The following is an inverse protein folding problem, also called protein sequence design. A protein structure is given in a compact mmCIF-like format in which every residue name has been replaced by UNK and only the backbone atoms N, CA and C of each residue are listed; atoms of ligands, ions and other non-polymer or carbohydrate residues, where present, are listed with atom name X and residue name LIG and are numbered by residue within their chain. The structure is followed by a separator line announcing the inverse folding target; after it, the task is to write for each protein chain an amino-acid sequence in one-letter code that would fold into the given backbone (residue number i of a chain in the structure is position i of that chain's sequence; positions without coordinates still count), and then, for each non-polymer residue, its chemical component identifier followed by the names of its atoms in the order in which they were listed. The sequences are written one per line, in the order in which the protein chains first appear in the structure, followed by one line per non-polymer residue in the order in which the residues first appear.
data_IF_213676557858
#
_entry.id   IF_213676557858
#
_cell.length_a   1.000
_cell.length_b   1.000
_cell.length_c   1.000
_cell.angle_alpha   90.00
_cell.angle_beta   90.00
_cell.angle_gamma   90.00
#
_symmetry.space_group_name_H-M   'P 1'
#
loop_
_entity.id
_entity.type
_entity.pdbx_description
1 polymer ?
#
# COMPACT_ATOMS: atom_id res chain seq x y z
N UNK A 1 35.20 -45.15 86.93
CA UNK A 1 35.13 -46.85 86.69
C UNK A 1 34.88 -47.42 85.13
N UNK A 2 36.01 -48.20 84.69
CA UNK A 2 35.81 -48.93 83.67
C UNK A 2 36.25 -47.95 82.14
N UNK A 3 37.18 -48.40 81.79
CA UNK A 3 38.49 -48.75 81.14
C UNK A 3 37.73 -49.49 79.54
N UNK A 4 38.83 -48.76 78.76
CA UNK A 4 39.34 -49.05 77.50
C UNK A 4 39.42 -50.36 76.82
N UNK A 5 39.47 -50.16 75.52
CA UNK A 5 40.07 -51.03 75.10
C UNK A 5 40.24 -50.49 72.93
N UNK A 6 42.16 -50.37 72.92
CA UNK A 6 42.26 -49.51 71.44
C UNK A 6 42.21 -51.06 70.54
N UNK A 7 41.56 -50.72 69.37
CA UNK A 7 42.25 -51.94 68.31
C UNK A 7 42.43 -50.92 66.98
N UNK A 8 43.83 -51.15 66.72
CA UNK A 8 44.75 -50.63 65.62
C UNK A 8 44.18 -51.25 64.39
N UNK A 9 43.83 -51.16 63.31
CA UNK A 9 43.27 -51.73 62.22
C UNK A 9 44.20 -50.45 61.43
N UNK A 10 45.19 -51.54 60.69
CA UNK A 10 45.95 -50.85 59.22
C UNK A 10 45.30 -50.99 58.24
N UNK A 11 45.25 -49.85 57.12
CA UNK A 11 44.98 -49.64 56.29
C UNK A 11 45.56 -49.83 54.82
N UNK A 12 45.58 -51.02 54.19
CA UNK A 12 46.21 -50.50 53.21
C UNK A 12 45.93 -50.14 51.92
N UNK A 13 46.21 -49.15 51.66
CA UNK A 13 46.33 -47.84 50.16
C UNK A 13 46.46 -48.85 49.12
N UNK A 14 45.55 -49.19 48.73
CA UNK A 14 45.29 -49.49 46.92
C UNK A 14 45.25 -48.15 45.79
N UNK A 15 46.46 -47.76 45.09
CA UNK A 15 46.09 -46.93 43.91
C UNK A 15 45.68 -47.25 43.00
N UNK A 16 44.57 -47.15 42.91
CA UNK A 16 44.21 -47.19 41.03
C UNK A 16 43.96 -46.56 40.64
N UNK A 17 44.86 -46.24 39.34
CA UNK A 17 45.17 -45.17 38.29
C UNK A 17 43.56 -45.31 37.36
N UNK A 18 43.07 -44.37 37.51
CA UNK A 18 41.80 -44.49 36.26
C UNK A 18 42.35 -43.86 35.43
N UNK A 19 42.35 -44.10 33.94
CA UNK A 19 42.77 -43.12 32.68
C UNK A 19 40.68 -42.79 32.53
N UNK A 20 41.17 -41.54 32.64
CA UNK A 20 39.91 -40.95 31.87
C UNK A 20 40.11 -40.85 30.44
N UNK A 21 39.86 -41.38 29.36
CA UNK A 21 39.76 -41.08 28.21
C UNK A 21 38.23 -39.99 28.13
N UNK A 22 38.63 -39.07 28.02
CA UNK A 22 38.35 -37.46 27.44
C UNK A 22 37.62 -37.95 25.96
N UNK A 23 36.74 -38.00 25.83
CA UNK A 23 36.07 -38.23 24.35
C UNK A 23 35.52 -36.58 24.16
N UNK A 24 36.31 -36.04 23.25
CA UNK A 24 35.56 -34.61 23.19
C UNK A 24 34.39 -34.69 22.05
N UNK A 25 33.43 -33.41 22.39
CA UNK A 25 32.58 -33.77 22.01
C UNK A 25 32.60 -33.28 20.36
N UNK A 26 32.14 -34.59 19.01
CA UNK A 26 32.31 -33.87 17.90
C UNK A 26 31.14 -33.05 17.80
N UNK A 27 31.57 -31.33 17.25
CA UNK A 27 30.36 -30.44 16.91
C UNK A 27 29.68 -31.16 15.61
N UNK A 28 27.80 -31.22 16.68
CA UNK A 28 27.07 -31.08 15.68
C UNK A 28 26.80 -30.33 15.03
N UNK A 29 26.69 -30.67 13.86
CA UNK A 29 26.82 -29.57 12.70
C UNK A 29 25.36 -29.37 12.64
N UNK A 30 25.50 -27.69 12.57
CA UNK A 30 23.96 -26.91 12.79
C UNK A 30 22.82 -27.42 11.76
N UNK A 31 21.94 -27.98 12.59
CA UNK A 31 20.69 -28.22 12.10
C UNK A 31 20.27 -26.94 11.20
N UNK A 32 20.42 -26.91 10.01
CA UNK A 32 20.04 -26.07 9.12
C UNK A 32 18.55 -25.55 9.48
N UNK A 33 18.18 -24.16 9.93
CA UNK A 33 16.94 -24.16 10.12
C UNK A 33 15.93 -24.32 9.35
N UNK A 34 14.86 -24.73 9.85
CA UNK A 34 13.08 -25.14 8.89
C UNK A 34 13.13 -23.87 7.87
N UNK A 35 12.92 -24.02 6.54
CA UNK A 35 12.86 -23.10 5.23
C UNK A 35 11.45 -22.10 6.01
N UNK A 36 11.43 -20.50 6.16
CA UNK A 36 10.39 -20.46 6.60
C UNK A 36 8.94 -20.37 6.06
N UNK A 37 8.14 -20.71 7.06
CA UNK A 37 6.56 -20.88 6.45
C UNK A 37 6.01 -19.98 5.10
N UNK A 38 6.97 -18.86 4.93
CA UNK A 38 6.09 -17.93 4.01
C UNK A 38 7.53 -17.29 3.15
N UNK A 39 7.60 -17.27 2.03
CA UNK A 39 8.47 -16.27 1.21
C UNK A 39 8.05 -14.70 1.22
N UNK A 40 9.33 -13.93 1.58
CA UNK A 40 8.58 -12.92 1.05
C UNK A 40 8.09 -12.36 0.38
N UNK A 41 7.09 -11.38 0.12
CA UNK A 41 6.73 -10.52 -1.06
C UNK A 41 7.05 -9.27 -1.64
N UNK A 42 7.33 -9.24 -2.91
CA UNK A 42 7.74 -7.64 -3.25
C UNK A 42 6.82 -7.48 -4.29
N UNK A 43 6.18 -6.23 -4.36
CA UNK A 43 5.26 -5.75 -5.04
C UNK A 43 5.88 -4.30 -5.90
N UNK A 44 5.54 -4.43 -7.11
CA UNK A 44 5.96 -3.56 -8.30
C UNK A 44 4.81 -2.42 -8.79
N UNK A 45 4.43 -1.41 -8.82
CA UNK A 45 3.71 -0.70 -8.96
C UNK A 45 3.76 0.02 -10.44
N UNK A 46 2.29 0.04 -10.99
CA UNK A 46 2.36 0.69 -12.40
C UNK A 46 2.84 2.26 -12.78
N UNK A 47 2.04 2.24 -13.94
CA UNK A 47 2.27 4.12 -13.93
C UNK A 47 1.69 4.83 -13.08
N UNK A 48 2.77 5.89 -12.69
CA UNK A 48 1.94 6.99 -11.47
C UNK A 48 1.69 6.43 -10.36
N UNK A 49 1.98 5.10 -10.39
CA UNK A 49 1.16 4.49 -8.67
C UNK A 49 2.39 4.18 -7.94
N UNK A 50 2.04 3.77 -6.73
CA UNK A 50 2.59 3.93 -5.70
C UNK A 50 2.51 2.57 -4.94
N UNK A 51 3.11 1.88 -3.67
CA UNK A 51 3.02 0.93 -2.93
C UNK A 51 1.49 0.68 -2.39
N UNK A 52 0.51 2.21 -2.72
CA UNK A 52 -1.26 2.47 -2.60
C UNK A 52 -1.45 1.38 -2.74
N UNK A 53 -1.19 0.95 -4.04
CA UNK A 53 -1.72 -0.05 -5.19
C UNK A 53 -2.28 -1.56 -4.49
N UNK A 54 -1.59 -1.91 -3.53
CA UNK A 54 -1.49 -3.26 -3.16
C UNK A 54 -1.75 -3.17 -1.61
N UNK A 55 -2.19 -2.02 -0.94
CA UNK A 55 -2.80 -1.99 0.21
C UNK A 55 -3.68 -3.30 0.84
N UNK A 56 -4.49 -3.87 0.00
CA UNK A 56 -5.73 -4.63 0.25
C UNK A 56 -5.29 -5.95 0.06
N UNK A 57 -4.25 -6.31 -1.30
CA UNK A 57 -3.65 -7.59 -1.63
C UNK A 57 -2.76 -7.32 -0.13
N UNK A 58 -2.09 -6.79 0.30
CA UNK A 58 -1.06 -7.01 1.57
C UNK A 58 -2.00 -7.28 2.74
N UNK A 59 -2.89 -6.59 3.18
CA UNK A 59 -4.34 -7.23 4.43
C UNK A 59 -4.46 -8.09 4.25
N UNK A 60 -5.19 -8.94 3.02
CA UNK A 60 -5.27 -10.25 2.87
C UNK A 60 -4.62 -11.55 2.74
N UNK A 61 -3.16 -10.45 2.46
CA UNK A 61 -1.84 -11.80 2.89
C UNK A 61 -1.85 -11.85 4.56
N UNK A 62 -1.69 -10.38 4.94
CA UNK A 62 -1.44 -10.98 6.56
C UNK A 62 -3.30 -11.44 7.01
N UNK A 63 -3.73 -11.30 6.66
CA UNK A 63 -5.70 -11.92 6.74
C UNK A 63 -5.27 -14.00 7.13
N UNK A 64 -4.43 -14.10 6.24
CA UNK A 64 -4.39 -15.89 5.51
C UNK A 64 -2.50 -15.70 6.65
N UNK A 65 -2.01 -15.56 7.50
CA UNK A 65 -0.99 -15.90 7.92
C UNK A 65 -0.21 -15.18 7.71
N UNK A 66 0.41 -14.64 6.43
CA UNK A 66 1.98 -13.44 5.95
C UNK A 66 2.58 -13.03 7.40
N UNK A 67 3.73 -12.70 7.80
CA UNK A 67 4.14 -11.50 8.45
C UNK A 67 4.34 -10.71 7.82
N UNK A 68 3.70 -8.96 8.10
CA UNK A 68 3.70 -7.87 7.73
C UNK A 68 4.79 -7.40 7.25
N UNK A 69 6.14 -8.01 7.77
CA UNK A 69 7.39 -7.36 7.91
C UNK A 69 8.23 -8.22 6.46
N UNK A 70 7.43 -9.17 5.94
CA UNK A 70 7.83 -9.74 4.84
C UNK A 70 7.11 -9.48 3.60
N UNK A 71 6.13 -8.62 3.42
CA UNK A 71 5.18 -7.47 2.33
C UNK A 71 5.92 -6.16 2.47
N UNK A 72 6.64 -6.12 1.12
CA UNK A 72 7.26 -4.56 0.70
C UNK A 72 6.66 -4.30 -0.91
N UNK A 73 6.59 -2.77 -1.13
CA UNK A 73 6.49 -2.78 -2.53
C UNK A 73 8.03 -1.86 -2.55
N UNK A 74 8.53 -2.20 -4.43
CA UNK A 74 9.57 -1.44 -4.52
C UNK A 74 8.73 -0.16 -5.14
N UNK A 75 9.00 0.71 -5.03
CA UNK A 75 8.94 2.33 -5.91
C UNK A 75 9.91 2.59 -6.33
N UNK A 76 9.51 3.47 -7.82
CA UNK A 76 10.17 4.41 -8.43
C UNK A 76 9.76 5.37 -9.07
N UNK A 77 10.75 6.36 -9.70
CA UNK A 77 10.11 7.20 -10.46
C UNK A 77 9.77 6.85 -11.65
N UNK A 78 8.43 6.41 -11.98
CA UNK A 78 7.06 6.10 -13.35
C UNK A 78 8.01 6.61 -14.64
N UNK A 79 7.50 7.91 -14.40
CA UNK A 79 7.97 8.57 -15.86
C UNK A 79 9.35 8.99 -16.11
N UNK A 80 10.52 8.95 -15.31
CA UNK A 80 11.68 8.71 -15.75
C UNK A 80 12.00 7.29 -15.76
N UNK A 81 11.04 6.27 -15.69
CA UNK A 81 11.68 4.76 -16.04
C UNK A 81 12.69 4.32 -17.12
N UNK A 82 12.64 5.29 -18.27
CA UNK A 82 13.29 4.76 -19.43
C UNK A 82 14.58 5.68 -19.00
N UNK A 83 15.07 6.30 -17.73
CA UNK A 83 16.56 6.52 -17.76
C UNK A 83 17.12 6.09 -16.92
N UNK A 84 16.35 5.60 -15.54
CA UNK A 84 16.96 4.94 -14.45
C UNK A 84 16.41 3.45 -14.25
N UNK A 85 16.12 2.54 -15.34
CA UNK A 85 16.28 1.74 -14.88
C UNK A 85 16.91 0.47 -14.43
N UNK A 86 18.45 0.98 -14.91
CA UNK A 86 19.53 0.49 -14.01
C UNK A 86 19.74 0.34 -12.67
N UNK A 87 19.07 1.81 -11.99
CA UNK A 87 18.91 2.24 -10.61
C UNK A 87 17.47 1.52 -10.09
N UNK A 88 16.46 1.25 -10.82
CA UNK A 88 15.72 0.49 -10.12
C UNK A 88 15.82 -1.28 -10.37
N UNK A 89 16.91 -1.50 -10.83
CA UNK A 89 17.16 -3.25 -10.98
C UNK A 89 18.41 -3.27 -9.49
N UNK A 90 19.14 -2.14 -9.55
CA UNK A 90 20.22 -2.08 -8.27
C UNK A 90 19.31 -2.10 -6.86
N UNK A 91 18.11 -1.47 -7.31
CA UNK A 91 17.87 -1.33 -5.86
C UNK A 91 16.61 -2.14 -5.93
N UNK A 92 15.78 -2.96 -6.39
CA UNK A 92 15.64 -4.47 -6.68
C UNK A 92 16.03 -5.52 -5.62
N UNK A 93 17.48 -5.79 -6.61
CA UNK A 93 18.84 -6.04 -5.66
C UNK A 93 18.64 -6.20 -4.41
N UNK A 94 19.10 -5.00 -3.87
CA UNK A 94 19.39 -4.31 -2.59
C UNK A 94 18.03 -5.21 -1.56
N UNK A 95 16.87 -4.89 -2.31
CA UNK A 95 15.67 -5.16 -1.25
C UNK A 95 15.50 -7.01 -0.73
N UNK A 96 15.51 -7.30 -2.36
CA UNK A 96 15.82 -8.70 -1.90
C UNK A 96 16.58 -9.51 -1.52
N UNK A 97 18.42 -8.88 -1.52
CA UNK A 97 18.97 -9.28 -0.40
C UNK A 97 18.70 -9.29 0.96
N UNK A 98 18.16 -8.09 1.26
CA UNK A 98 18.00 -7.57 2.52
C UNK A 98 16.71 -8.76 3.16
N UNK A 99 16.06 -8.90 2.42
CA UNK A 99 14.11 -9.95 2.53
C UNK A 99 15.05 -11.14 3.03
N UNK A 100 15.83 -11.71 2.02
CA UNK A 100 15.97 -13.08 1.88
C UNK A 100 17.11 -12.94 3.73
N UNK A 101 18.17 -12.46 3.43
CA UNK A 101 19.13 -12.01 4.58
C UNK A 101 18.18 -11.92 5.93
N UNK A 102 17.11 -11.39 6.04
CA UNK A 102 16.36 -10.84 7.19
C UNK A 102 15.27 -12.25 7.33
N UNK A 103 15.10 -13.26 6.34
CA UNK A 103 14.11 -14.13 6.19
C UNK A 103 14.18 -15.25 6.47
N UNK A 104 15.76 -15.44 6.08
CA UNK A 104 16.68 -16.98 5.52
C UNK A 104 16.08 -17.81 4.34
N UNK A 105 14.79 -16.96 3.80
CA UNK A 105 14.15 -17.79 2.42
C UNK A 105 15.46 -17.59 1.41
N UNK A 106 15.70 -18.53 0.69
CA UNK A 106 16.49 -19.01 -0.70
C UNK A 106 15.66 -17.80 -1.77
N UNK A 107 14.42 -17.45 -1.63
CA UNK A 107 13.80 -16.57 -2.92
C UNK A 107 12.59 -15.79 -2.48
N UNK A 108 11.98 -14.79 -3.20
CA UNK A 108 11.26 -13.79 -2.82
C UNK A 108 9.83 -13.93 -4.00
N UNK A 109 8.94 -14.02 -3.95
CA UNK A 109 7.56 -14.09 -4.74
C UNK A 109 7.63 -12.18 -5.28
N UNK A 110 7.64 -11.97 -6.60
CA UNK A 110 7.28 -10.72 -7.05
C UNK A 110 5.99 -10.68 -7.75
N UNK A 111 5.35 -9.64 -7.55
CA UNK A 111 3.81 -8.99 -8.24
C UNK A 111 3.98 -7.56 -8.92
N UNK A 112 3.86 -7.92 -10.04
CA UNK A 112 3.90 -6.35 -11.05
C UNK A 112 2.55 -5.89 -11.43
N UNK A 113 2.58 -4.65 -11.62
CA UNK A 113 0.91 -4.23 -12.17
C UNK A 113 1.79 -3.63 -13.19
N UNK A 114 0.92 -3.48 -14.68
CA UNK A 114 0.56 -2.54 -15.58
C UNK A 114 2.21 -2.11 -16.00
N UNK A 115 2.54 -1.14 -15.92
CA UNK A 115 4.60 -0.61 -16.57
C UNK A 115 5.42 -1.42 -15.53
N UNK A 116 4.87 -1.99 -14.32
CA UNK A 116 5.96 -2.25 -12.90
C UNK A 116 5.93 -4.00 -14.07
N UNK A 117 4.86 -4.46 -14.60
CA UNK A 117 5.17 -5.80 -15.49
C UNK A 117 6.22 -5.90 -16.36
N UNK A 118 6.32 -4.37 -17.41
CA UNK A 118 7.66 -4.38 -18.28
C UNK A 118 9.58 -4.24 -17.20
N UNK A 119 9.62 -3.60 -16.15
CA UNK A 119 10.45 -3.40 -15.57
C UNK A 119 10.95 -4.84 -14.76
N UNK A 120 9.30 -5.45 -14.21
CA UNK A 120 9.73 -7.16 -13.97
C UNK A 120 10.29 -8.35 -15.08
N UNK A 121 9.63 -7.87 -15.82
CA UNK A 121 10.18 -8.95 -17.26
C UNK A 121 11.42 -8.36 -17.33
N UNK A 122 12.00 -7.13 -17.78
CA UNK A 122 13.01 -6.97 -17.99
C UNK A 122 13.81 -7.14 -16.89
N UNK A 123 13.68 -7.14 -15.14
CA UNK A 123 14.73 -7.39 -14.45
C UNK A 123 14.99 -9.15 -14.69
N UNK A 124 14.23 -9.71 -14.66
CA UNK A 124 14.07 -11.75 -14.91
C UNK A 124 14.96 -11.92 -15.86
N UNK A 125 14.62 -11.16 -17.16
CA UNK A 125 14.99 -11.94 -18.12
C UNK A 125 16.74 -11.37 -18.41
N UNK A 126 17.10 -10.10 -17.70
CA UNK A 126 18.44 -9.57 -17.73
C UNK A 126 19.27 -10.23 -16.80
N UNK A 127 19.36 -10.92 -16.15
CA UNK A 127 20.20 -12.10 -15.49
C UNK A 127 19.92 -13.42 -15.13
N UNK A 128 20.29 -14.62 -15.29
CA UNK A 128 19.93 -16.17 -14.87
C UNK A 128 19.93 -15.78 -13.05
N UNK A 129 21.09 -14.73 -12.29
CA UNK A 129 20.98 -14.67 -11.32
C UNK A 129 20.11 -13.69 -10.67
N UNK A 130 19.68 -13.16 -11.48
CA UNK A 130 18.00 -12.65 -10.85
C UNK A 130 16.68 -13.40 -11.24
N UNK A 131 16.61 -14.25 -11.99
CA UNK A 131 15.80 -14.97 -11.95
C UNK A 131 15.39 -15.85 -11.11
N UNK A 132 16.89 -16.81 -10.59
CA UNK A 132 16.72 -17.85 -9.94
C UNK A 132 16.55 -17.53 -8.50
N UNK A 133 16.56 -15.82 -8.07
CA UNK A 133 15.99 -15.15 -6.80
C UNK A 133 14.59 -15.23 -6.35
N UNK A 134 13.85 -16.02 -7.74
CA UNK A 134 12.15 -15.26 -7.16
C UNK A 134 11.70 -16.65 -8.32
N UNK A 135 10.87 -17.35 -6.86
CA UNK A 135 10.07 -18.34 -7.15
C UNK A 135 8.88 -18.24 -7.93
N UNK A 136 8.38 -16.86 -7.75
CA UNK A 136 7.14 -17.27 -8.49
C UNK A 136 7.00 -15.42 -8.91
N UNK A 137 6.46 -15.28 -10.43
CA UNK A 137 6.13 -13.68 -11.08
C UNK A 137 4.42 -13.46 -11.24
N UNK A 138 4.16 -12.93 -10.74
CA UNK A 138 3.06 -12.49 -10.81
C UNK A 138 2.88 -11.14 -12.00
N UNK A 139 1.93 -11.10 -12.72
CA UNK A 139 1.53 -10.30 -14.18
C UNK A 139 0.18 -9.81 -13.46
N UNK A 140 0.26 -8.58 -13.28
CA UNK A 140 -1.19 -7.99 -13.13
C UNK A 140 -1.54 -7.14 -14.40
N UNK A 141 -2.35 -7.49 -15.42
CA UNK A 141 -2.94 -6.25 -15.64
C UNK A 141 -1.83 -5.82 -16.91
N UNK A 142 -0.56 -6.33 -17.26
CA UNK A 142 0.41 -5.65 -17.63
C UNK A 142 1.07 -6.60 -19.17
N UNK A 143 2.10 -6.68 -19.50
CA UNK A 143 2.90 -6.78 -20.62
C UNK A 143 3.01 -8.26 -20.83
N UNK A 144 2.16 -8.34 -22.34
CA UNK A 144 2.20 -10.11 -22.50
C UNK A 144 3.76 -10.77 -22.83
N UNK A 145 4.16 -11.32 -22.81
CA UNK A 145 5.27 -12.35 -23.54
C UNK A 145 5.27 -13.39 -24.11
N UNK A 146 6.29 -13.68 -25.31
CA UNK A 146 6.10 -15.32 -25.52
C UNK A 146 6.74 -16.64 -24.89
N UNK A 147 7.41 -16.35 -23.60
CA UNK A 147 7.65 -17.10 -22.53
C UNK A 147 7.31 -16.74 -21.14
N UNK A 148 7.57 -17.46 -20.18
CA UNK A 148 7.82 -16.97 -18.92
C UNK A 148 8.87 -16.22 -18.56
N UNK A 149 9.22 -14.98 -18.09
CA UNK A 149 10.04 -14.10 -18.20
C UNK A 149 11.38 -14.66 -17.14
N UNK A 150 12.42 -14.62 -17.64
CA UNK A 150 13.80 -15.79 -17.23
C UNK A 150 13.13 -16.87 -16.97
N UNK A 151 12.22 -17.73 -17.44
CA UNK A 151 12.08 -18.81 -16.83
C UNK A 151 11.19 -19.28 -15.55
N UNK A 152 10.73 -18.26 -15.19
CA UNK A 152 9.93 -18.16 -13.54
C UNK A 152 9.11 -18.27 -13.30
N UNK A 153 8.32 -19.36 -12.95
CA UNK A 153 6.51 -20.03 -12.82
C UNK A 153 6.23 -18.74 -13.10
N UNK A 154 5.20 -18.15 -13.49
CA UNK A 154 4.11 -17.09 -13.91
C UNK A 154 2.79 -16.84 -13.97
N UNK A 155 1.84 -16.50 -13.30
CA UNK A 155 0.74 -16.07 -13.37
C UNK A 155 0.41 -14.71 -13.80
N UNK A 156 -0.48 -15.01 -15.07
CA UNK A 156 -0.88 -13.88 -15.42
C UNK A 156 -2.73 -13.32 -15.23
N UNK A 157 -2.65 -12.08 -14.63
CA UNK A 157 -4.14 -11.91 -14.56
C UNK A 157 -4.04 -10.72 -15.49
N UNK A 158 -5.65 -10.82 -16.06
CA UNK A 158 -6.55 -9.35 -17.43
C UNK A 158 -7.08 -9.02 -16.78
N UNK A 159 -7.48 -7.99 -16.91
CA UNK A 159 -8.66 -7.56 -16.85
C UNK A 159 -9.35 -6.94 -18.25
N UNK A 160 -10.20 -5.59 -18.16
CA UNK A 160 -10.55 -5.73 -19.14
C UNK A 160 -9.97 -5.47 -20.68
N UNK A 161 -10.80 -5.22 -21.75
CA UNK A 161 -9.26 -5.28 -22.46
C UNK A 161 -9.52 -6.23 -24.06
N UNK A 162 -8.49 -6.89 -24.59
CA UNK A 162 -8.09 -7.88 -25.52
C UNK A 162 -8.36 -9.20 -24.77
N UNK A 163 -9.29 -10.09 -24.80
CA UNK A 163 -9.25 -11.39 -24.17
C UNK A 163 -7.86 -12.07 -24.64
N UNK A 164 -7.25 -11.85 -26.05
CA UNK A 164 -6.24 -12.84 -26.40
C UNK A 164 -4.88 -12.58 -25.83
N UNK A 165 -4.76 -11.68 -24.54
CA UNK A 165 -3.32 -11.29 -23.88
C UNK A 165 -3.77 -12.12 -23.37
N UNK A 166 -2.11 -12.73 -22.99
CA UNK A 166 -1.47 -13.90 -22.67
C UNK A 166 0.22 -13.74 -22.28
N UNK A 167 0.90 -14.44 -21.25
CA UNK A 167 1.54 -14.52 -21.38
C UNK A 167 2.03 -16.10 -21.64
N UNK A 168 2.92 -16.77 -22.73
CA UNK A 168 2.79 -17.95 -23.30
C UNK A 168 3.38 -19.24 -22.44
N UNK A 169 3.06 -19.92 -22.07
CA UNK A 169 3.68 -20.85 -20.60
C UNK A 169 3.15 -20.39 -19.57
N UNK A 170 2.16 -19.71 -19.22
CA UNK A 170 2.11 -18.97 -18.11
C UNK A 170 1.12 -19.60 -17.48
N UNK A 171 0.54 -19.84 -16.46
CA UNK A 171 -0.81 -19.31 -16.00
C UNK A 171 -1.78 -18.15 -16.54
N UNK A 172 -2.73 -18.33 -16.99
CA UNK A 172 -3.43 -16.61 -17.65
C UNK A 172 -5.02 -17.13 -16.80
N UNK A 173 -5.11 -15.98 -16.39
CA UNK A 173 -6.76 -15.78 -15.50
C UNK A 173 -6.94 -14.99 -16.40
N UNK A 174 -8.12 -14.35 -16.83
CA UNK A 174 -9.29 -13.40 -17.30
C UNK A 174 -10.38 -12.65 -16.50
N UNK A 175 -10.13 -11.76 -16.51
CA UNK A 175 -11.38 -11.07 -15.38
C UNK A 175 -11.72 -9.73 -15.73
N UNK A 176 -12.99 -10.54 -17.02
CA UNK A 176 -13.41 -9.00 -18.29
C UNK A 176 -14.13 -8.08 -17.40
N UNK A 177 -14.66 -8.59 -16.73
CA UNK A 177 -15.10 -7.17 -15.51
C UNK A 177 -14.80 -6.33 -14.73
N UNK A 178 -13.61 -6.45 -14.81
CA UNK A 178 -11.91 -5.62 -13.63
C UNK A 178 -11.37 -4.69 -14.58
N UNK A 179 -11.81 -3.36 -13.88
CA UNK A 179 -10.94 -2.80 -14.32
C UNK A 179 -9.10 -2.52 -14.48
N UNK A 180 -8.74 -1.78 -15.30
CA UNK A 180 -7.61 -1.88 -15.40
C UNK A 180 -6.22 -1.69 -13.58
N UNK A 181 -6.78 -0.95 -12.72
CA UNK A 181 -6.40 -0.92 -11.33
C UNK A 181 -6.97 -2.32 -10.24
N UNK A 182 -8.33 -2.15 -10.77
CA UNK A 182 -9.07 -3.76 -9.65
C UNK A 182 -8.22 -4.57 -10.00
N UNK A 183 -7.95 -5.20 -11.16
CA UNK A 183 -6.91 -6.70 -10.91
C UNK A 183 -6.30 -6.64 -10.14
N UNK A 184 -5.32 -5.42 -9.24
CA UNK A 184 -4.70 -5.68 -8.42
C UNK A 184 -5.45 -5.37 -6.73
N UNK A 185 -6.43 -5.03 -6.65
CA UNK A 185 -6.60 -4.79 -5.54
C UNK A 185 -8.00 -5.70 -4.83
N UNK A 186 -8.44 -6.33 -6.45
CA UNK A 186 -9.75 -7.36 -5.84
C UNK A 186 -9.62 -8.58 -5.13
N UNK A 187 -11.03 -9.50 -4.29
CA UNK A 187 -10.78 -10.31 -4.04
C UNK A 187 -10.65 -11.36 -4.55
N UNK A 188 -11.08 -11.44 -5.99
CA UNK A 188 -10.58 -12.78 -7.08
C UNK A 188 -9.64 -12.55 -6.97
N UNK A 189 -8.91 -11.36 -7.87
CA UNK A 189 -7.51 -11.93 -8.11
C UNK A 189 -6.32 -12.05 -6.75
N UNK A 190 -7.00 -11.33 -5.39
CA UNK A 190 -6.49 -12.45 -4.48
C UNK A 190 -6.11 -13.60 -4.49
N UNK A 191 -7.73 -14.49 -4.62
CA UNK A 191 -8.05 -15.87 -4.83
C UNK A 191 -6.80 -16.39 -5.77
N UNK A 192 -6.55 -15.82 -6.71
CA UNK A 192 -5.70 -16.61 -7.57
C UNK A 192 -4.47 -16.58 -7.51
N UNK A 193 -4.25 -15.40 -6.79
CA UNK A 193 -2.87 -15.05 -6.68
C UNK A 193 -2.63 -16.04 -5.05
N UNK A 194 -3.36 -16.24 -4.43
CA UNK A 194 -2.82 -17.18 -3.10
C UNK A 194 -2.27 -18.72 -3.60
N UNK A 195 -3.78 -18.99 -4.79
CA UNK A 195 -3.51 -20.52 -4.80
C UNK A 195 -2.34 -20.56 -5.76
N UNK A 196 -1.80 -19.61 -6.39
CA UNK A 196 -0.58 -19.75 -7.28
C UNK A 196 0.62 -19.45 -6.41
N UNK A 197 0.74 -18.44 -5.35
CA UNK A 197 1.69 -18.48 -4.40
C UNK A 197 2.16 -19.97 -3.20
N UNK A 198 0.76 -20.38 -2.99
CA UNK A 198 0.92 -21.09 -2.05
C UNK A 198 0.13 -22.75 -2.47
N UNK A 199 0.29 -23.08 -3.64
CA UNK A 199 -0.78 -24.72 -3.78
C UNK A 199 -2.23 -24.74 -3.29
N UNK A 200 -2.60 -23.61 -2.47
CA UNK A 200 -3.99 -23.78 -1.80
C UNK A 200 -4.66 -22.73 -1.79
N UNK A 201 -5.83 -22.82 -1.08
CA UNK A 201 -6.98 -21.78 -1.73
C UNK A 201 -6.36 -21.26 -0.34
N UNK A 202 -6.88 -19.75 -0.51
CA UNK A 202 -6.60 -18.77 1.08
C UNK A 202 -7.87 -19.47 1.95
N UNK A 203 -7.73 -18.99 3.08
CA UNK A 203 -8.57 -19.09 4.12
C UNK A 203 -9.48 -17.92 4.02
N UNK A 204 -9.60 -17.05 4.13
CA UNK A 204 -10.78 -15.60 3.24
C UNK A 204 -9.47 -15.11 2.13
N UNK A 205 -10.76 -14.68 1.46
CA UNK A 205 -10.74 -13.00 0.66
C UNK A 205 -10.55 -12.17 0.90
N UNK A 206 -11.61 -11.84 2.42
CA UNK A 206 -11.58 -10.69 2.98
C UNK A 206 -10.73 -10.40 4.00
N UNK A 207 -10.64 -9.01 3.93
CA UNK A 207 -9.58 -8.25 4.75
C UNK A 207 -10.43 -8.50 6.65
N UNK A 208 -9.41 -9.55 7.26
CA UNK A 208 -10.17 -9.89 8.21
C UNK A 208 -9.26 -8.61 9.88
N UNK A 209 -10.40 -8.10 10.27
CA UNK A 209 -9.91 -6.56 11.16
C UNK A 209 -9.02 -7.59 12.81
N UNK A 210 -8.35 -6.52 13.35
CA UNK A 210 -7.41 -7.19 14.30
C UNK A 210 -8.23 -7.69 15.03
N UNK A 211 -8.92 -8.13 15.92
CA UNK A 211 -9.43 -7.81 16.79
C UNK A 211 -9.61 -7.66 18.45
N UNK A 212 -8.25 -7.36 18.83
CA UNK A 212 -7.89 -6.99 20.24
C UNK A 212 -6.43 -5.87 19.45
N UNK A 213 -6.50 -4.40 19.95
CA UNK A 213 -5.71 -4.22 20.21
C UNK A 213 -4.95 -2.77 19.04
N UNK A 214 -4.11 -2.40 19.57
CA UNK A 214 -3.13 -1.12 18.17
C UNK A 214 -3.47 -1.95 16.97
N UNK A 215 -3.76 -1.60 15.66
CA UNK A 215 -2.98 -1.77 14.22
C UNK A 215 -1.46 -0.88 14.14
N UNK A 216 -0.38 -1.40 13.88
CA UNK A 216 0.42 -0.25 13.35
C UNK A 216 0.55 0.24 12.18
N UNK A 217 0.98 0.97 11.78
CA UNK A 217 0.66 1.42 10.39
C UNK A 217 1.77 2.56 10.56
N UNK A 218 2.57 2.31 8.76
CA UNK A 218 3.82 2.98 9.00
C UNK A 218 3.41 3.02 7.15
N UNK A 219 4.54 4.41 6.47
CA UNK A 219 4.27 4.64 5.34
C UNK A 219 5.26 5.47 5.31
N UNK A 220 5.10 6.32 3.60
CA UNK A 220 5.69 7.65 3.26
C UNK A 220 4.87 8.34 2.94
N UNK A 221 4.83 9.96 2.66
CA UNK A 221 4.62 11.07 2.50
C UNK A 221 5.73 11.05 1.05
N UNK A 222 4.71 11.04 -0.24
CA UNK A 222 5.80 11.25 -1.64
C UNK A 222 5.10 12.10 -2.32
N UNK A 223 6.06 12.52 -3.59
CA UNK A 223 5.42 13.69 -4.13
C UNK A 223 5.07 12.78 -5.49
N UNK A 224 3.96 13.29 -5.63
CA UNK A 224 3.16 12.61 -6.92
C UNK A 224 3.93 13.08 -8.41
N UNK A 225 4.06 12.44 -9.42
CA UNK A 225 3.51 11.13 -9.78
C UNK A 225 5.34 10.49 -9.56
N UNK A 226 6.32 10.95 -8.77
CA UNK A 226 7.84 10.40 -8.88
C UNK A 226 8.09 9.62 -7.69
N UNK A 227 7.11 9.46 -6.18
CA UNK A 227 7.26 8.40 -5.57
C UNK A 227 8.65 9.08 -4.74
N UNK A 228 9.33 10.45 -5.02
CA UNK A 228 10.29 10.96 -4.02
C UNK A 228 9.25 11.36 -2.69
N UNK A 229 10.21 11.07 -1.63
CA UNK A 229 9.60 11.03 -0.49
C UNK A 229 9.75 12.65 -0.28
N UNK A 230 8.61 12.99 0.97
CA UNK A 230 8.41 14.38 1.47
C UNK A 230 9.62 14.96 2.56
N UNK A 231 10.39 15.91 2.32
CA UNK A 231 11.38 15.96 3.63
C UNK A 231 10.67 17.47 4.35
N UNK A 232 11.90 17.83 5.11
CA UNK A 232 11.59 18.74 6.00
C UNK A 232 10.15 18.85 6.72
N UNK A 233 9.63 18.01 7.00
CA UNK A 233 7.89 17.95 7.51
C UNK A 233 7.61 17.06 8.72
N UNK A 234 6.64 17.24 8.95
CA UNK A 234 6.29 16.64 10.35
C UNK A 234 4.40 15.75 10.35
N UNK A 235 4.82 14.98 10.24
CA UNK A 235 3.37 14.06 10.21
C UNK A 235 2.85 14.37 11.66
N UNK A 236 1.52 14.93 11.90
CA UNK A 236 0.83 14.70 12.64
C UNK A 236 -0.72 13.75 12.58
N UNK A 237 -0.69 12.89 13.85
CA UNK A 237 -1.86 11.61 13.64
C UNK A 237 -2.73 11.77 14.42
N UNK A 238 -4.67 12.15 13.98
CA UNK A 238 -5.55 12.94 15.16
C UNK A 238 -6.09 11.49 14.80
N UNK A 239 -7.12 10.87 15.76
CA UNK A 239 -8.08 10.35 15.88
C UNK A 239 -8.83 11.54 15.12
N UNK A 240 -10.20 10.90 14.48
CA UNK A 240 -11.35 11.82 14.42
C UNK A 240 -12.57 11.21 14.65
N UNK A 241 -13.83 12.52 14.85
CA UNK A 241 -15.20 11.58 14.72
C UNK A 241 -15.81 11.11 13.09
N UNK A 242 -16.41 9.56 13.50
CA UNK A 242 -16.76 9.56 12.10
C UNK A 242 -18.14 10.04 11.88
N UNK A 243 -18.62 10.87 12.94
CA UNK A 243 -19.50 11.66 12.44
C UNK A 243 -19.67 13.31 11.78
N UNK A 244 -18.38 14.19 11.97
CA UNK A 244 -17.89 15.05 11.73
C UNK A 244 -16.27 15.21 10.89
N UNK A 245 -15.70 14.49 11.22
CA UNK A 245 -14.42 14.55 10.79
C UNK A 245 -13.41 15.13 11.41
N UNK A 246 -13.61 15.84 12.36
CA UNK A 246 -13.30 16.82 13.68
C UNK A 246 -12.37 16.45 14.38
N UNK A 247 -11.06 16.69 14.57
CA UNK A 247 -10.35 16.15 15.42
C UNK A 247 -10.94 15.48 16.91
N UNK A 248 -10.90 14.57 17.77
CA UNK A 248 -11.13 14.27 19.06
C UNK A 248 -10.06 14.86 20.05
N UNK A 249 -9.22 15.27 19.74
CA UNK A 249 -8.08 15.97 20.53
C UNK A 249 -7.52 17.50 19.54
N UNK A 250 -7.20 18.65 20.55
CA UNK A 250 -6.13 19.42 19.81
C UNK A 250 -4.72 19.11 19.44
N UNK A 251 -4.45 18.21 20.53
CA UNK A 251 -2.89 17.58 20.70
C UNK A 251 -3.16 16.28 19.44
N UNK A 252 -2.05 15.99 18.45
CA UNK A 252 -1.74 15.06 18.07
C UNK A 252 -1.71 13.68 18.71
N UNK A 253 -2.24 12.83 18.40
CA UNK A 253 -1.78 10.70 19.65
C UNK A 253 -0.46 10.84 18.95
N UNK A 254 0.06 11.21 17.81
CA UNK A 254 1.53 11.01 17.36
C UNK A 254 1.97 12.04 16.43
N UNK A 255 2.98 12.61 16.97
CA UNK A 255 3.74 13.65 15.91
C UNK A 255 5.10 13.25 15.87
N UNK A 256 5.50 13.03 14.29
CA UNK A 256 6.40 12.38 13.63
C UNK A 256 7.07 13.48 12.37
N UNK A 257 8.63 13.28 13.25
CA UNK A 257 9.53 14.28 11.72
C UNK A 257 9.58 13.03 10.51
N UNK A 258 9.35 13.19 9.35
CA UNK A 258 9.49 12.40 8.67
C UNK A 258 10.85 11.90 7.86
N UNK A 259 11.57 11.20 7.56
CA UNK A 259 12.78 10.59 7.14
C UNK A 259 13.19 11.51 5.87
N UNK A 260 14.12 11.32 5.87
CA UNK A 260 14.67 11.92 4.40
C UNK A 260 14.25 11.25 3.26
N UNK A 261 13.39 10.29 3.09
CA UNK A 261 12.96 9.47 1.74
C UNK A 261 10.94 9.70 2.43
N UNK A 262 11.09 10.16 3.51
CA UNK A 262 9.45 10.51 3.53
C UNK A 262 9.04 9.52 4.29
N UNK A 263 9.57 8.61 4.78
CA UNK A 263 9.06 7.37 5.77
C UNK A 263 8.66 7.94 7.26
N UNK A 264 7.85 7.06 7.50
CA UNK A 264 7.07 7.55 8.77
C UNK A 264 6.74 5.79 9.59
N UNK A 265 6.65 6.17 11.13
CA UNK A 265 6.15 5.14 11.68
C UNK A 265 7.05 3.74 12.06
N UNK A 266 6.62 2.52 12.11
CA UNK A 266 5.58 2.44 12.94
C UNK A 266 4.79 3.54 14.08
N UNK A 267 3.44 3.60 13.92
CA UNK A 267 2.68 4.49 14.74
C UNK A 267 1.58 3.51 15.35
N UNK A 268 1.40 3.23 16.25
CA UNK A 268 -0.06 2.44 17.02
C UNK A 268 -1.41 3.55 16.58
N UNK A 269 -2.51 2.53 16.06
CA UNK A 269 -3.49 3.55 16.08
C UNK A 269 -4.38 2.45 16.10
N UNK A 270 -5.99 2.68 16.86
CA UNK A 270 -6.63 1.51 16.92
C UNK A 270 -7.47 1.40 15.56
N UNK A 271 -7.74 -0.38 15.30
CA UNK A 271 -7.77 -0.74 14.12
C UNK A 271 -9.37 -0.29 13.82
N UNK A 272 -9.94 0.01 14.50
CA UNK A 272 -11.47 0.23 14.00
C UNK A 272 -11.52 2.08 14.02
N UNK A 273 -11.13 2.58 14.44
CA UNK A 273 -11.13 4.11 14.74
C UNK A 273 -11.05 5.05 13.13
N UNK A 274 -11.06 6.31 12.97
CA UNK A 274 -11.03 6.76 11.77
C UNK A 274 -9.87 8.16 12.30
N UNK A 275 -8.92 8.45 11.19
CA UNK A 275 -7.94 9.08 11.78
C UNK A 275 -7.60 10.32 10.30
N UNK A 276 -7.49 11.73 10.72
CA UNK A 276 -6.51 12.41 9.81
C UNK A 276 -4.90 12.09 10.57
N UNK A 277 -4.33 11.98 8.80
CA UNK A 277 -3.23 11.85 8.98
C UNK A 277 -2.87 13.77 7.74
N UNK A 278 -1.86 14.74 8.93
CA UNK A 278 -1.64 16.03 8.70
C UNK A 278 0.12 15.85 8.05
N UNK A 279 0.34 16.33 6.98
CA UNK A 279 1.42 16.82 6.69
C UNK A 279 1.37 17.80 6.90
N UNK A 280 2.20 18.21 8.00
CA UNK A 280 2.57 20.08 7.65
C UNK A 280 4.29 20.40 7.36
N UNK A 281 3.88 20.91 6.59
CA UNK A 281 5.30 21.60 6.22
C UNK A 281 5.49 23.28 6.55
N UNK A 282 6.82 23.79 6.81
CA UNK A 282 6.97 25.19 7.25
C UNK A 282 6.36 26.06 5.65
N UNK A 283 5.80 27.36 5.73
CA UNK A 283 5.35 28.15 5.32
C UNK A 283 4.62 27.61 4.06
N UNK A 284 3.56 26.76 4.27
CA UNK A 284 2.46 25.58 3.02
C UNK A 284 1.59 25.42 4.01
N UNK A 285 0.52 25.00 2.85
CA UNK A 285 -0.76 24.63 3.56
C UNK A 285 -0.74 23.26 3.84
N UNK A 286 -1.60 23.05 4.86
CA UNK A 286 -1.28 21.89 6.04
C UNK A 286 -2.18 20.69 4.63
N UNK A 287 -1.58 19.56 4.48
CA UNK A 287 -2.48 18.04 3.54
C UNK A 287 -2.78 17.56 4.57
N UNK A 288 -4.28 17.81 4.89
CA UNK A 288 -5.00 16.66 5.53
C UNK A 288 -4.97 15.55 4.72
N UNK A 289 -5.09 14.16 5.18
CA UNK A 289 -5.25 12.77 4.82
C UNK A 289 -6.51 12.43 5.50
N UNK A 290 -7.60 11.83 5.07
CA UNK A 290 -8.31 11.37 5.84
C UNK A 290 -8.75 9.96 5.26
N UNK A 291 -8.30 8.69 6.40
CA UNK A 291 -8.28 7.53 6.04
C UNK A 291 -9.62 6.62 6.67
N UNK A 292 -10.01 5.57 6.17
CA UNK A 292 -10.91 5.05 6.81
C UNK A 292 -10.22 4.05 7.86
N UNK A 293 -11.15 2.97 8.65
CA UNK A 293 -10.65 2.26 9.84
C UNK A 293 -9.40 1.10 8.98
N UNK A 294 -8.34 1.25 9.68
CA UNK A 294 -6.99 0.35 9.04
C UNK A 294 -7.65 -1.40 8.90
N UNK A 295 -8.69 -1.25 9.77
CA UNK A 295 -8.69 -3.22 9.93
C UNK A 295 -7.61 -3.61 10.58
N UNK A 296 -6.13 -3.60 9.83
CA UNK A 296 -4.78 -4.39 10.31
C UNK A 296 -4.08 -3.49 10.18
N UNK A 297 -3.17 -4.11 10.50
CA UNK A 297 -1.52 -3.66 10.45
C UNK A 297 -1.34 -3.12 9.12
N UNK A 298 -0.45 -1.63 8.87
CA UNK A 298 -0.40 -1.49 7.66
C UNK A 298 0.70 -0.91 6.65
N UNK A 299 1.98 -1.68 6.30
CA UNK A 299 2.82 -0.82 5.79
C UNK A 299 3.13 0.08 4.47
N UNK A 300 2.21 -0.05 3.77
CA UNK A 300 1.79 0.44 2.50
C UNK A 300 1.24 1.60 2.64
N UNK A 301 0.69 2.40 3.16
CA UNK A 301 0.20 3.49 3.45
C UNK A 301 1.30 4.63 2.85
N UNK A 302 0.67 5.50 1.85
CA UNK A 302 0.65 6.60 1.20
C UNK A 302 0.26 7.87 0.71
N UNK A 303 0.77 9.05 1.84
CA UNK A 303 0.27 10.29 1.34
C UNK A 303 0.85 10.80 0.45
N UNK A 304 0.13 10.78 -0.38
CA UNK A 304 0.81 11.23 -2.39
C UNK A 304 0.08 12.48 -1.81
N UNK A 305 1.22 13.87 -2.00
CA UNK A 305 0.73 15.08 -1.96
C UNK A 305 1.68 15.52 -3.57
N UNK A 306 1.79 17.41 -3.72
CA UNK A 306 2.74 17.55 -4.42
C UNK A 306 4.06 18.87 -4.02
N UNK A 307 4.51 19.00 -4.79
CA UNK A 307 5.64 20.32 -4.07
C UNK A 307 4.42 21.54 -3.94
N UNK A 308 4.54 22.33 -3.33
CA UNK A 308 3.68 23.76 -2.78
C UNK A 308 3.78 24.48 -3.81
N UNK A 309 2.51 24.93 -5.06
CA UNK A 309 2.16 26.06 -5.80
C UNK A 309 3.51 25.21 -7.12
N UNK A 310 3.32 23.87 -7.31
CA UNK A 310 3.68 23.26 -8.46
C UNK A 310 3.35 22.02 -9.10
N UNK A 311 3.02 21.45 -10.33
CA UNK A 311 1.82 20.24 -10.23
C UNK A 311 0.94 20.40 -10.06
N UNK A 312 0.46 19.22 -9.97
CA UNK A 312 -1.25 19.36 -9.83
C UNK A 312 -1.93 20.19 -8.56
N UNK A 313 -0.67 20.62 -7.62
CA UNK A 313 -1.03 21.61 -6.46
C UNK A 313 -1.04 23.35 -7.10
N UNK A 314 -0.78 23.08 -8.10
CA UNK A 314 -0.71 25.11 -8.99
C UNK A 314 -2.03 25.03 -9.56
N UNK A 315 -2.39 23.69 -9.96
CA UNK A 315 -3.24 23.62 -11.09
C UNK A 315 -5.38 23.70 -10.15
N UNK A 316 -5.05 24.24 -8.75
CA UNK A 316 -6.17 23.83 -8.48
C UNK A 316 -6.32 25.13 -7.62
N UNK A 317 -7.78 26.18 -7.81
CA UNK A 317 -7.89 27.50 -7.57
C UNK A 317 -7.90 27.21 -5.45
N UNK A 318 -7.78 28.30 -5.11
CA UNK A 318 -7.96 28.40 -3.97
C UNK A 318 -8.47 29.68 -3.22
N UNK A 319 -8.75 29.41 -1.82
CA UNK A 319 -9.32 30.73 -1.71
C UNK A 319 -10.11 30.42 -0.39
N UNK A 320 -10.34 31.59 0.40
CA UNK A 320 -10.78 31.35 1.91
C UNK A 320 -12.13 31.04 2.07
N UNK A 321 -12.77 31.10 0.59
CA UNK A 321 -14.31 30.78 0.90
C UNK A 321 -15.01 29.16 0.25
N UNK A 322 -14.45 28.47 0.02
CA UNK A 322 -14.31 27.18 -0.75
C UNK A 322 -13.27 25.93 0.28
N UNK A 323 -13.18 25.11 0.06
CA UNK A 323 -12.89 23.73 0.54
C UNK A 323 -12.47 23.23 -1.35
N UNK A 324 -11.23 22.76 -1.08
CA UNK A 324 -10.68 21.93 -2.17
C UNK A 324 -10.24 20.56 -2.12
N UNK A 325 -10.88 19.54 -2.45
CA UNK A 325 -10.32 18.13 -2.29
C UNK A 325 -10.36 17.14 -3.17
N UNK A 326 -8.98 16.20 -2.64
CA UNK A 326 -8.97 14.88 -3.61
C UNK A 326 -9.59 13.88 -3.33
N UNK A 327 -10.62 13.24 -3.94
CA UNK A 327 -10.79 12.03 -3.52
C UNK A 327 -10.48 10.89 -4.21
N UNK A 328 -9.48 10.07 -3.85
CA UNK A 328 -8.40 8.82 -4.30
C UNK A 328 -9.16 7.38 -3.54
N UNK A 329 -8.90 6.23 -4.71
CA UNK A 329 -9.31 4.81 -4.50
C UNK A 329 -8.20 4.15 -5.01
N UNK A 330 -8.00 2.37 -5.08
CA UNK A 330 -7.09 1.94 -5.94
C UNK A 330 -8.00 1.10 -7.25
N UNK A 331 -9.48 1.79 -7.26
CA UNK A 331 -10.29 1.24 -8.05
C UNK A 331 -10.62 2.06 -9.12
N UNK A 332 -10.53 2.04 -10.24
CA UNK A 332 -11.23 3.26 -11.10
C UNK A 332 -12.45 3.41 -11.21
N UNK A 333 -12.71 4.82 -11.26
CA UNK A 333 -13.98 5.45 -10.92
C UNK A 333 -14.98 5.23 -12.31
N UNK A 334 -16.43 4.50 -12.67
CA UNK A 334 -16.70 4.36 -13.50
C UNK A 334 -18.21 5.30 -13.28
N UNK A 335 -18.49 6.17 -14.10
CA UNK A 335 -19.61 6.99 -14.02
C UNK A 335 -20.74 7.19 -15.23
N UNK A 336 -20.55 6.35 -15.82
CA UNK A 336 -21.05 6.50 -17.50
C UNK A 336 -21.85 4.92 -17.10
N UNK A 337 -21.88 4.55 -16.38
CA UNK A 337 -22.54 2.87 -15.83
C UNK A 337 -23.70 2.76 -15.75
N UNK A 338 -24.67 4.35 -15.41
CA UNK A 338 -25.23 4.23 -14.96
C UNK A 338 -25.68 3.59 -13.78
N UNK A 339 -26.53 2.67 -12.95
CA UNK A 339 -26.66 2.21 -11.89
C UNK A 339 -25.61 1.36 -11.54
N UNK A 340 -24.95 0.85 -12.65
CA UNK A 340 -24.41 -0.01 -12.58
C UNK A 340 -22.81 0.28 -11.87
N UNK A 341 -22.78 1.85 -12.56
CA UNK A 341 -21.71 2.40 -12.07
C UNK A 341 -20.89 2.74 -10.71
N UNK A 342 -20.21 3.94 -10.34
CA UNK A 342 -20.33 4.22 -9.69
C UNK A 342 -20.60 5.34 -9.00
N UNK A 343 -21.00 6.04 -7.77
CA UNK A 343 -21.77 6.88 -7.88
C UNK A 343 -20.66 7.37 -6.53
N UNK A 344 -20.71 9.06 -6.77
CA UNK A 344 -20.01 9.84 -5.52
C UNK A 344 -20.82 11.06 -5.24
N UNK A 345 -21.11 11.49 -3.99
CA UNK A 345 -21.98 12.60 -3.83
C UNK A 345 -20.88 13.15 -2.82
N UNK A 346 -21.11 14.71 -2.64
CA UNK A 346 -19.95 15.49 -2.27
C UNK A 346 -21.83 16.25 -1.65
N UNK A 347 -21.81 16.34 -0.35
CA UNK A 347 -22.71 17.59 0.27
C UNK A 347 -24.05 17.05 -0.34
N UNK A 348 -24.35 15.63 -0.99
CA UNK A 348 -25.46 14.86 -1.15
C UNK A 348 -25.98 15.20 -2.42
N UNK A 349 -24.63 16.36 -3.45
CA UNK A 349 -24.69 16.32 -4.82
C UNK A 349 -23.88 15.23 -5.64
N UNK A 350 -24.81 14.27 -6.72
CA UNK A 350 -23.59 13.72 -6.99
C UNK A 350 -23.03 14.30 -8.10
N UNK A 351 -21.34 13.88 -8.15
CA UNK A 351 -20.45 14.73 -8.70
C UNK A 351 -20.02 13.87 -10.35
N UNK A 352 -20.58 12.58 -10.10
CA UNK A 352 -19.84 11.87 -10.92
C UNK A 352 -20.97 11.55 -12.25
N UNK A 353 -20.15 12.14 -14.05
CA UNK A 353 -21.01 11.49 -14.90
C UNK A 353 -20.13 10.85 -16.20
N UNK A 354 -20.78 10.60 -17.11
CA UNK A 354 -20.37 10.28 -18.41
C UNK A 354 -18.95 11.18 -18.87
N UNK A 355 -19.30 12.38 -18.49
CA UNK A 355 -18.15 13.40 -19.28
C UNK A 355 -17.14 13.30 -18.31
N UNK A 356 -17.20 13.21 -17.00
CA UNK A 356 -15.96 13.82 -15.97
C UNK A 356 -15.22 12.38 -15.92
N UNK A 357 -16.29 11.42 -15.82
CA UNK A 357 -15.08 9.67 -15.14
C UNK A 357 -15.66 8.66 -15.96
N UNK A 358 -15.95 8.69 -17.57
CA UNK A 358 -15.99 7.41 -18.72
C UNK A 358 -15.39 6.32 -17.80
N UNK A 359 -15.63 5.00 -18.25
CA UNK A 359 -15.06 4.25 -17.36
C UNK A 359 -13.07 4.53 -18.69
N UNK A 360 -13.05 4.26 -19.69
CA UNK A 360 -12.07 4.52 -20.48
C UNK A 360 -11.44 5.26 -20.30
N UNK A 361 -11.61 6.51 -19.24
CA UNK A 361 -10.16 7.28 -18.52
C UNK A 361 -9.95 7.32 -17.42
N UNK A 362 -10.35 5.79 -17.26
CA UNK A 362 -9.62 5.00 -16.21
C UNK A 362 -9.26 6.02 -14.47
N UNK A 363 -10.01 6.83 -14.42
CA UNK A 363 -10.18 7.30 -13.84
C UNK A 363 -9.97 6.42 -12.01
N UNK A 364 -8.41 7.23 -10.81
CA UNK A 364 -8.62 6.46 -9.65
C UNK A 364 -8.62 7.69 -9.02
N UNK A 365 -8.17 9.20 -8.76
CA UNK A 365 -8.22 10.34 -8.10
C UNK A 365 -9.07 11.43 -9.11
N UNK A 366 -9.75 12.37 -8.20
CA UNK A 366 -10.75 13.46 -8.81
C UNK A 366 -10.42 14.34 -7.84
N UNK A 367 -10.34 15.65 -8.72
CA UNK A 367 -9.84 17.00 -7.63
C UNK A 367 -11.47 17.77 -7.58
N UNK A 368 -12.03 17.82 -6.63
CA UNK A 368 -13.18 18.64 -6.26
C UNK A 368 -12.70 20.06 -6.12
N UNK A 369 -12.97 21.39 -6.44
CA UNK A 369 -13.03 22.77 -6.09
C UNK A 369 -13.72 23.10 -7.05
N UNK A 370 -13.89 24.72 -6.65
CA UNK A 370 -14.55 25.66 -7.21
C UNK A 370 -13.32 26.65 -8.18
N UNK A 371 -13.50 26.16 -9.28
CA UNK A 371 -12.90 26.72 -10.19
C UNK A 371 -13.15 28.18 -10.58
N UNK A 372 -12.02 28.81 -10.72
CA UNK A 372 -12.05 30.44 -10.58
C UNK A 372 -12.71 30.83 -9.64
N UNK A 373 -12.84 30.30 -8.37
CA UNK A 373 -13.17 30.63 -7.33
C UNK A 373 -14.82 31.52 -7.03
N UNK A 374 -15.39 31.12 -7.91
CA UNK A 374 -16.57 32.11 -8.12
C UNK A 374 -18.19 31.57 -7.88
N UNK A 375 -18.07 30.56 -7.05
CA UNK A 375 -19.14 30.58 -5.94
C UNK A 375 -19.78 29.12 -7.00
N UNK A 376 -20.03 28.75 -8.16
CA UNK A 376 -21.06 28.16 -9.20
C UNK A 376 -19.93 26.43 -9.31
N UNK A 377 -21.34 26.11 -9.25
CA UNK A 377 -20.68 24.80 -9.46
C UNK A 377 -21.06 24.29 -10.65
N UNK A 378 -20.28 23.61 -11.89
CA UNK A 378 -20.24 23.12 -13.26
C UNK A 378 -20.11 21.84 -13.21
N UNK A 379 -20.76 21.13 -13.84
CA UNK A 379 -20.53 19.59 -13.84
C UNK A 379 -20.59 19.11 -15.20
N UNK A 380 -20.99 20.29 -16.01
CA UNK A 380 -21.72 19.62 -17.52
C UNK A 380 -19.80 19.03 -18.51
N UNK A 381 -18.53 19.89 -17.84
CA UNK A 381 -17.77 19.12 -18.40
C UNK A 381 -16.65 19.07 -17.46
N UNK A 382 -15.46 18.22 -17.61
CA UNK A 382 -14.41 18.18 -16.39
C UNK A 382 -13.68 19.21 -16.62
N UNK A 383 -12.74 19.37 -15.95
CA UNK A 383 -11.61 20.21 -15.51
C UNK A 383 -10.57 20.03 -16.79
N UNK A 384 -10.26 20.97 -18.07
CA UNK A 384 -9.42 19.83 -18.84
C UNK A 384 -7.78 19.61 -18.19
N UNK A 385 -7.53 20.65 -17.53
CA UNK A 385 -5.95 20.50 -16.98
C UNK A 385 -5.59 19.29 -16.44
N UNK A 386 -6.81 19.11 -15.57
CA UNK A 386 -6.56 17.28 -14.76
C UNK A 386 -7.60 16.39 -16.00
N UNK A 387 -8.24 16.79 -16.77
CA UNK A 387 -8.81 15.03 -17.50
C UNK A 387 -7.66 14.64 -18.76
N UNK A 388 -6.71 15.86 -18.89
CA UNK A 388 -5.77 15.65 -19.58
C UNK A 388 -4.40 14.51 -18.83
N UNK A 389 -4.66 14.55 -17.76
CA UNK A 389 -3.56 13.81 -16.46
C UNK A 389 -3.97 12.02 -16.44
N UNK A 390 -3.15 11.21 -16.83
CA UNK A 390 -3.48 9.96 -17.33
C UNK A 390 -4.16 9.30 -15.57
N UNK A 391 -6.02 8.93 -15.06
CA UNK A 391 -5.45 8.39 -14.08
C UNK A 391 -6.57 9.56 -13.07
N UNK A 392 -6.59 10.62 -13.87
CA UNK A 392 -6.83 11.84 -12.85
C UNK A 392 -8.45 12.47 -13.62
N UNK A 393 -9.33 12.93 -13.09
CA UNK A 393 -9.92 13.93 -13.45
C UNK A 393 -10.47 15.35 -12.65
N UNK A 394 -10.61 16.51 -12.91
CA UNK A 394 -11.15 17.35 -12.08
C UNK A 394 -13.00 18.06 -12.30
N UNK A 395 -13.57 18.13 -11.15
CA UNK A 395 -14.82 18.56 -11.46
C UNK A 395 -14.87 20.07 -10.41
N UNK A 396 -15.38 21.09 -11.86
CA UNK A 396 -16.29 22.16 -10.98
C UNK A 396 -17.01 22.04 -9.66
N UNK A 397 -16.90 22.30 -8.52
CA UNK A 397 -17.68 21.98 -7.74
C UNK A 397 -17.46 22.74 -6.23
N UNK A 398 -18.36 23.91 -6.12
CA UNK A 398 -18.28 25.02 -5.04
C UNK A 398 -18.54 24.11 -3.77
N UNK A 399 -17.39 23.84 -2.10
CA UNK A 399 -17.88 23.62 -1.37
C UNK A 399 -17.72 24.69 -0.31
N UNK A 400 -18.72 25.31 0.36
CA UNK A 400 -18.28 26.49 1.33
C UNK A 400 -17.21 25.91 2.32
N UNK A 401 -16.35 26.94 2.66
CA UNK A 401 -15.48 26.85 3.60
C UNK A 401 -15.88 27.87 4.78
N UNK A 402 -15.94 27.33 6.01
CA UNK A 402 -16.15 27.55 7.36
C UNK A 402 -15.05 27.45 7.89
N UNK A 403 -14.81 27.83 9.04
CA UNK A 403 -14.00 27.88 11.19
C UNK A 403 -13.90 26.35 10.57
N UNK A 404 -12.60 26.10 10.91
CA UNK A 404 -12.49 24.21 10.93
C UNK A 404 -12.78 23.54 11.98
N UNK A 405 -14.10 23.81 12.60
CA UNK A 405 -14.38 22.75 13.78
C UNK A 405 -15.78 23.28 13.44
N UNK A 406 -16.61 24.29 12.49
CA UNK A 406 -18.09 24.50 12.90
C UNK A 406 -18.61 24.23 11.43
N UNK A 407 -17.97 23.57 10.18
CA UNK A 407 -18.81 22.97 9.07
C UNK A 407 -17.85 21.22 8.42
N UNK A 408 -19.31 20.94 8.32
CA UNK A 408 -17.87 19.39 7.52
C UNK A 408 -18.29 19.10 5.94
N UNK A 409 -18.16 18.60 5.30
CA UNK A 409 -18.16 17.67 3.87
C UNK A 409 -18.28 16.39 4.31
N UNK A 410 -19.52 16.08 3.78
CA UNK A 410 -20.10 14.70 3.45
C UNK A 410 -19.75 14.53 2.24
N UNK A 411 -18.82 13.28 2.72
CA UNK A 411 -18.68 12.43 1.04
C UNK A 411 -19.07 11.00 1.25
N UNK A 412 -20.02 11.08 0.56
CA UNK A 412 -20.61 9.91 0.45
C UNK A 412 -20.26 8.65 -0.98
N UNK A 413 -20.01 7.46 -0.59
CA UNK A 413 -19.18 6.77 -2.52
C UNK A 413 -20.64 5.39 -2.22
N UNK A 414 -20.86 5.44 -3.21
CA UNK A 414 -21.57 3.89 -3.38
C UNK A 414 -20.76 3.04 -4.74
N UNK A 415 -20.41 1.72 -4.18
CA UNK A 415 -18.94 1.48 -4.97
C UNK A 415 -20.02 -0.05 -5.95
N UNK A 416 -19.73 0.12 -7.53
CA UNK A 416 -19.76 -0.86 -8.43
C UNK A 416 -19.78 -2.04 -7.89
N UNK A 417 -20.76 -3.04 -7.82
CA UNK A 417 -20.95 -4.26 -7.12
C UNK A 417 -21.26 -4.23 -5.67
N UNK A 418 -21.52 -3.43 -5.20
CA UNK A 418 -22.25 -2.81 -3.81
C UNK A 418 -21.27 -2.47 -2.79
N UNK A 419 -21.67 -1.82 -1.90
CA UNK A 419 -20.66 -1.52 -0.75
C UNK A 419 -21.23 0.40 -0.68
N UNK A 420 -20.79 0.58 0.59
CA UNK A 420 -21.19 2.06 0.48
C UNK A 420 -20.13 2.77 2.12
N UNK A 421 -19.42 3.77 1.18
CA UNK A 421 -18.39 4.51 2.44
C UNK A 421 -18.69 6.20 2.29
N UNK A 422 -18.55 6.60 3.88
CA UNK A 422 -19.09 7.13 4.35
C UNK A 422 -17.91 8.38 4.92
N UNK A 423 -17.51 9.05 4.30
CA UNK A 423 -16.42 10.12 5.03
C UNK A 423 -16.59 11.31 5.07
N UNK A 424 -16.87 11.91 6.67
CA UNK A 424 -17.19 12.97 6.79
C UNK A 424 -15.26 13.61 7.10
N UNK A 425 -15.52 15.28 6.53
CA UNK A 425 -14.17 15.78 6.51
C UNK A 425 -14.80 17.37 6.92
N UNK A 426 -14.04 18.11 7.48
CA UNK A 426 -13.79 19.53 8.17
C UNK A 426 -14.04 20.14 6.87
N UNK A 427 -14.79 21.43 6.18
CA UNK A 427 -14.77 21.90 5.46
C UNK A 427 -13.46 23.30 5.37
N UNK A 428 -12.33 22.40 5.54
CA UNK A 428 -11.30 23.40 5.28
C UNK A 428 -11.41 24.56 4.28
N UNK A 429 -10.74 25.84 4.71
CA UNK A 429 -10.42 26.67 3.07
C UNK A 429 -9.11 26.31 2.89
N UNK A 430 -9.17 26.38 1.43
CA UNK A 430 -8.58 25.93 0.35
C UNK A 430 -6.97 26.89 0.31
N UNK A 431 -7.15 28.41 0.61
CA UNK A 431 -6.05 29.21 0.53
C UNK A 431 -4.79 28.49 2.13
N UNK A 432 -5.28 27.59 2.68
CA UNK A 432 -4.48 27.50 3.85
C UNK A 432 -4.24 25.22 4.12
N UNK A 433 -5.41 25.19 3.29
CA UNK A 433 -5.46 23.56 3.65
C UNK A 433 -5.42 22.62 2.38
N UNK A 434 -5.35 21.67 2.34
CA UNK A 434 -5.60 20.65 1.34
C UNK A 434 -6.52 19.41 1.91
N UNK A 435 -7.19 18.82 1.18
CA UNK A 435 -7.77 17.17 1.71
C UNK A 435 -7.65 16.57 0.84
N UNK A 436 -7.01 15.30 1.54
CA UNK A 436 -7.24 14.37 0.44
C UNK A 436 -7.80 13.25 1.08
N UNK A 437 -9.46 12.57 0.35
CA UNK A 437 -9.66 11.48 1.21
C UNK A 437 -9.76 10.35 0.36
N UNK A 438 -9.11 8.87 1.09
CA UNK A 438 -8.46 7.61 0.69
C UNK A 438 -9.91 7.12 0.99
N UNK A 439 -10.72 6.33 -0.04
CA UNK A 439 -11.81 5.38 0.18
C UNK A 439 -11.19 4.03 -0.40
N UNK A 440 -11.66 3.50 0.20
CA UNK A 440 -11.55 1.84 0.38
C UNK A 440 -12.17 1.04 -0.26
N UNK A 441 -11.45 0.13 -1.17
CA UNK A 441 -12.20 -0.70 -2.58
C UNK A 441 -12.11 -2.12 -1.71
N UNK A 442 -12.84 -2.44 -0.81
CA UNK A 442 -12.79 -4.03 -0.11
C UNK A 442 -13.91 -4.49 -0.11
#
# INVERSE_FOLDING_TARGET
MHTSRRRLLATVAGVTLAASLSVAPVPRAAEAAPPPAYRPVVFVHGSAGSAAQFQSQAKRLTSNGYPIDIIEAHEYDSPNIATILPQVYAGLDARISRLLAATGADQVDLLAHSLGTFVMQGYLTSSPARAARVAHYVNLDGRTATTPPGGVPTLAIWGEGDPARAIVGATNVHLPDQSHTQTVSSPESFDEIFRFLRGRAPHTTRIVPQLFGTARVSGRAVLFPSNVGVTDATLEVYPVSPLTGGRLSQRPAHRVPLGGDGSFGPVPVLATARYEFAVVRPGAATHHFYVQPFRRSDSLLRLTTSVPGEGLSALVDTSDRHTALTIQRQKEWWGDQGDAGDRLWINGRDVLNAANTPRVKRTIAIFAFDDHSDGVTDLTAPLPEFFSQTFITGVDVFIPAAPAHLGLVGITVRQRGGGYAVVNVPNWRSSAHRVTVNVDDF
#
